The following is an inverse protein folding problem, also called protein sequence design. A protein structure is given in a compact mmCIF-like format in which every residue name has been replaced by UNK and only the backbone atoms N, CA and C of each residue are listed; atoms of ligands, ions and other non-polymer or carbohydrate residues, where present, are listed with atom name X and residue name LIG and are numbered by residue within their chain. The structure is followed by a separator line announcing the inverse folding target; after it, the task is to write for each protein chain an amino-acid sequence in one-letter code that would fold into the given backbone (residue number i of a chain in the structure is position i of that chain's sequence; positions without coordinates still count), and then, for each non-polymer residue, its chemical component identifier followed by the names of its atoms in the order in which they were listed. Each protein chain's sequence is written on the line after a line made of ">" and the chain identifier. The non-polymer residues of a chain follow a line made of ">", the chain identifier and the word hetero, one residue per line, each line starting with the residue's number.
data_IF_396530114723
#
_entry.id   IF_396530114723
#
_cell.length_a   1.000
_cell.length_b   1.000
_cell.length_c   1.000
_cell.angle_alpha   90.00
_cell.angle_beta   90.00
_cell.angle_gamma   90.00
#
_symmetry.space_group_name_H-M   'P 1'
#
loop_
_entity.id
_entity.type
_entity.pdbx_description
1 polymer ?
#
# COMPACT_ATOMS: atom_id res chain seq x y z
N UNK A 1 3.52 15.56 -1.51
CA UNK A 1 2.25 14.59 -1.40
C UNK A 1 2.50 13.31 -0.62
N UNK A 2 1.76 12.61 -0.01
CA UNK A 2 2.03 11.86 1.29
C UNK A 2 1.00 10.61 0.73
N UNK A 3 0.83 9.36 0.39
CA UNK A 3 0.15 8.59 0.24
C UNK A 3 0.11 6.88 0.77
N UNK A 4 -0.98 6.57 0.88
CA UNK A 4 -0.31 4.44 0.79
C UNK A 4 -1.66 4.59 -0.33
N UNK A 5 -1.24 3.00 -0.73
CA UNK A 5 -1.50 2.08 -2.14
C UNK A 5 -1.66 0.91 -1.94
N UNK A 6 -2.50 -0.11 -2.57
CA UNK A 6 -2.21 -1.30 -2.80
C UNK A 6 -2.75 -1.85 -3.81
N UNK A 7 -2.25 -3.17 -4.13
CA UNK A 7 -3.33 -4.15 -4.91
C UNK A 7 -4.51 -4.50 -4.67
N UNK A 8 -4.83 -4.43 -3.28
CA UNK A 8 -5.93 -4.87 -2.69
C UNK A 8 -6.38 -3.50 -1.52
N UNK A 9 -7.15 -3.49 -2.36
CA UNK A 9 -7.94 -1.50 -1.63
C UNK A 9 -8.93 -1.75 -0.69
N UNK A 10 -8.55 -0.77 0.64
CA UNK A 10 -9.92 -0.91 1.86
C UNK A 10 -10.69 0.15 1.37
N UNK A 11 -9.72 1.28 1.28
CA UNK A 11 -10.53 2.99 1.19
C UNK A 11 -10.45 2.96 -0.58
N UNK A 12 -10.90 3.63 -1.25
CA UNK A 12 -11.27 3.44 -2.73
C UNK A 12 -10.60 4.90 -3.09
N UNK A 13 -10.00 5.38 -1.78
CA UNK A 13 -9.05 7.07 -2.53
C UNK A 13 -7.49 6.64 -2.20
N UNK A 14 -7.37 5.49 -2.11
CA UNK A 14 -5.93 4.22 -2.49
C UNK A 14 -5.88 3.86 -3.23
N UNK A 15 -6.67 3.87 -4.57
CA UNK A 15 -6.66 3.07 -5.90
C UNK A 15 -4.95 3.54 -6.04
N UNK A 16 -4.29 3.11 -7.00
CA UNK A 16 -2.82 3.54 -7.45
C UNK A 16 -3.02 3.97 -8.77
N UNK A 17 -1.98 4.97 -8.61
CA UNK A 17 -2.11 6.02 -9.03
C UNK A 17 -1.28 5.37 -10.59
N UNK A 18 -1.11 5.92 -12.04
CA UNK A 18 -0.22 5.47 -12.56
C UNK A 18 1.07 5.41 -12.51
N UNK A 19 1.56 5.98 -11.73
CA UNK A 19 2.95 6.53 -11.46
C UNK A 19 3.52 5.73 -10.45
N UNK A 20 2.39 4.78 -9.71
CA UNK A 20 2.06 3.79 -8.69
C UNK A 20 2.34 2.27 -8.63
N UNK A 21 1.64 2.56 -9.77
CA UNK A 21 1.49 0.56 -10.15
C UNK A 21 2.49 0.47 -10.61
N UNK A 22 3.51 0.30 -11.67
CA UNK A 22 4.55 -0.37 -11.79
C UNK A 22 5.16 -0.76 -10.73
N UNK A 23 5.37 -0.03 -9.51
CA UNK A 23 6.30 0.12 -8.31
C UNK A 23 5.31 -1.12 -7.24
N UNK A 24 4.38 -0.87 -7.13
CA UNK A 24 3.17 -2.06 -6.84
C UNK A 24 3.43 -3.44 -7.47
N UNK A 25 3.16 -3.31 -8.64
CA UNK A 25 3.73 -4.62 -9.23
C UNK A 25 5.39 -5.53 -9.14
N UNK A 26 6.33 -4.50 -9.41
CA UNK A 26 7.71 -4.42 -9.02
C UNK A 26 7.81 -5.25 -7.47
N UNK A 27 7.10 -4.40 -6.21
CA UNK A 27 6.90 -5.56 -5.13
C UNK A 27 6.22 -6.22 -5.17
N UNK A 28 5.44 -6.65 -5.58
CA UNK A 28 4.84 -8.09 -5.54
C UNK A 28 5.19 -9.24 -6.28
N UNK A 29 6.15 -8.83 -7.52
CA UNK A 29 6.95 -9.76 -8.01
C UNK A 29 7.88 -10.16 -7.38
N UNK A 30 8.20 -9.24 -6.56
CA UNK A 30 10.03 -9.24 -5.92
C UNK A 30 9.38 -10.35 -4.51
N UNK A 31 8.27 -9.68 -4.02
CA UNK A 31 7.46 -10.34 -2.45
C UNK A 31 7.21 -12.38 -3.26
N UNK A 32 6.89 -12.11 -4.33
CA UNK A 32 7.06 -13.81 -4.71
C UNK A 32 7.97 -14.57 -4.77
N UNK A 33 8.71 -13.61 -5.37
CA UNK A 33 9.95 -14.31 -4.78
C UNK A 33 10.73 -14.81 -3.78
N UNK A 34 10.54 -14.07 -2.66
CA UNK A 34 10.80 -14.12 -1.46
C UNK A 34 12.19 -13.17 -1.17
N UNK A 35 12.25 -12.03 -2.19
CA UNK A 35 13.31 -11.41 -2.07
C UNK A 35 13.09 -10.10 -0.98
N UNK A 36 13.82 -9.68 -0.35
CA UNK A 36 13.69 -8.41 0.65
C UNK A 36 13.29 -7.03 -0.33
N UNK A 37 12.34 -6.72 0.03
CA UNK A 37 11.55 -5.77 -0.44
C UNK A 37 12.04 -4.40 0.36
N UNK A 38 13.24 -3.41 -0.80
CA UNK A 38 13.58 -2.05 -0.07
C UNK A 38 13.08 -0.81 -0.34
N UNK A 39 12.91 0.01 0.32
CA UNK A 39 12.49 1.15 0.01
C UNK A 39 13.32 2.10 -0.97
N UNK A 40 12.61 2.58 -2.55
CA UNK A 40 13.23 2.81 -3.95
C UNK A 40 12.76 4.23 -3.43
N UNK A 41 14.19 5.24 -4.33
CA UNK A 41 14.21 6.63 -5.09
C UNK A 41 13.62 6.82 -6.27
N UNK A 42 12.65 7.09 -7.20
CA UNK A 42 12.65 7.03 -8.53
C UNK A 42 12.36 9.01 -8.69
N UNK A 43 13.59 9.10 -9.67
CA UNK A 43 13.39 10.33 -10.59
C UNK A 43 12.08 9.97 -11.52
N UNK A 44 11.51 11.38 -11.65
CA UNK A 44 10.85 11.30 -13.59
C UNK A 44 11.20 12.56 -14.46
N UNK A 45 10.81 12.14 -15.20
CA UNK A 45 11.25 12.95 -16.46
C UNK A 45 10.56 14.57 -16.42
N UNK A 46 9.46 14.35 -15.38
CA UNK A 46 8.98 15.90 -15.21
C UNK A 46 9.86 16.97 -14.00
N UNK A 47 10.85 16.15 -13.31
CA UNK A 47 11.63 16.61 -12.36
C UNK A 47 11.23 15.76 -10.97
N UNK A 48 10.20 15.34 -10.85
CA UNK A 48 9.26 14.78 -9.45
C UNK A 48 10.49 14.04 -9.19
N UNK A 49 10.28 13.87 -7.60
CA UNK A 49 11.22 12.50 -6.84
C UNK A 49 9.88 11.92 -6.52
N UNK A 50 10.17 10.46 -6.29
CA UNK A 50 9.24 9.45 -5.78
C UNK A 50 9.71 8.74 -4.32
N UNK A 51 9.54 8.43 -3.40
CA UNK A 51 10.22 7.73 -2.57
C UNK A 51 9.08 6.99 -2.18
N UNK A 52 8.96 5.38 -2.45
CA UNK A 52 8.58 4.44 -2.19
C UNK A 52 8.72 3.00 -1.16
N UNK A 53 7.80 3.11 -0.05
CA UNK A 53 7.83 2.17 1.16
C UNK A 53 7.39 0.94 1.22
N UNK A 54 7.82 -0.13 1.14
CA UNK A 54 7.09 -1.35 1.21
C UNK A 54 6.22 -1.25 2.30
N UNK A 55 5.43 -1.99 2.51
CA UNK A 55 4.26 -2.45 3.83
C UNK A 55 4.20 -3.85 3.78
N UNK A 56 4.98 -4.48 5.10
CA UNK A 56 4.86 -5.98 5.10
C UNK A 56 4.18 -6.53 6.22
N UNK A 57 3.33 -7.26 6.01
CA UNK A 57 2.88 -7.47 7.96
C UNK A 57 3.09 -8.26 8.49
N UNK A 58 3.67 -7.36 9.31
CA UNK A 58 4.77 -8.47 10.15
C UNK A 58 4.31 -8.33 11.59
N UNK A 59 3.32 -7.83 12.06
CA UNK A 59 3.24 -8.06 13.57
C UNK A 59 1.14 -8.52 13.48
N UNK A 60 1.24 -9.38 14.11
CA UNK A 60 -0.18 -9.77 14.21
C UNK A 60 -1.56 -9.15 14.70
N UNK A 61 -1.27 -8.33 14.87
CA UNK A 61 -2.66 -6.94 15.27
C UNK A 61 -3.14 -6.86 13.50
N UNK A 62 -2.20 -6.42 12.60
CA UNK A 62 -2.67 -6.33 11.59
C UNK A 62 -3.55 -7.07 11.13
N UNK A 63 -3.86 -8.31 11.80
CA UNK A 63 -4.81 -9.49 10.68
C UNK A 63 -5.94 -9.40 11.56
N UNK A 64 -5.91 -8.76 12.70
CA UNK A 64 -7.58 -8.49 13.69
C UNK A 64 -8.23 -7.60 12.42
N UNK A 65 -7.81 -7.29 11.35
CA UNK A 65 -8.51 -5.89 10.32
C UNK A 65 -8.47 -6.99 9.12
N UNK A 66 -7.06 -7.09 8.46
CA UNK A 66 -6.63 -7.69 7.41
C UNK A 66 -6.75 -8.68 7.08
N UNK A 67 -7.03 -9.53 8.37
CA UNK A 67 -6.82 -11.38 8.14
C UNK A 67 -8.00 -12.01 7.13
N UNK A 68 -8.21 -13.32 7.43
CA UNK A 68 -9.39 -14.45 6.99
C UNK A 68 -10.23 -13.70 7.89
N UNK A 69 -11.68 -14.04 6.74
CA UNK A 69 -12.52 -12.93 7.59
C UNK A 69 -13.35 -14.32 8.47
N UNK A 70 -13.87 -13.88 9.65
CA UNK A 70 -14.28 -15.10 10.21
C UNK A 70 -13.61 -15.61 11.28
N UNK A 71 -12.18 -15.89 10.76
CA UNK A 71 -11.65 -16.43 11.65
C UNK A 71 -10.40 -15.40 12.93
N UNK A 72 -9.49 -14.41 11.86
CA UNK A 72 -8.88 -13.36 12.31
C UNK A 72 -9.58 -12.50 12.31
N UNK A 73 -10.13 -12.00 11.70
CA UNK A 73 -11.18 -10.66 11.25
C UNK A 73 -12.45 -11.17 12.04
N UNK A 74 -12.78 -10.99 13.74
CA UNK A 74 -13.84 -11.30 14.01
C UNK A 74 -14.84 -10.21 14.00
N UNK A 75 -16.10 -10.97 14.49
CA UNK A 75 -17.52 -10.32 13.35
C UNK A 75 -17.69 -9.32 13.87
N UNK A 76 -17.61 -8.29 15.29
CA UNK A 76 -17.72 -7.01 15.22
C UNK A 76 -16.63 -5.91 14.58
N UNK A 77 -15.62 -6.78 14.28
CA UNK A 77 -14.44 -6.24 13.15
C UNK A 77 -15.06 -5.66 11.82
N UNK A 78 -15.49 -7.02 11.80
CA UNK A 78 -15.74 -7.08 10.10
C UNK A 78 -17.50 -6.57 9.89
N UNK A 79 -18.10 -6.36 10.98
CA UNK A 79 -19.30 -5.64 10.56
C UNK A 79 -19.49 -4.49 10.38
N UNK A 80 -18.01 -3.35 11.28
CA UNK A 80 -17.76 -2.02 11.22
C UNK A 80 -17.16 -1.77 10.01
N UNK A 81 -15.83 -2.77 8.99
CA UNK A 81 -15.28 -2.85 8.30
C UNK A 81 -16.12 -2.95 6.82
N UNK A 82 -17.51 -3.56 6.95
CA UNK A 82 -18.21 -3.80 5.57
C UNK A 82 -19.15 -2.48 5.65
N UNK A 83 -19.48 -2.27 6.91
CA UNK A 83 -20.50 -1.09 7.14
C UNK A 83 -19.61 0.41 6.49
N UNK A 84 -18.20 0.68 6.97
CA UNK A 84 -17.53 2.14 6.31
C UNK A 84 -16.67 1.73 4.62
N UNK A 85 -16.83 0.20 4.55
CA UNK A 85 -15.96 0.07 3.36
C UNK A 85 -16.70 -1.37 2.52
N UNK A 86 -17.85 -1.17 1.83
CA UNK A 86 -18.51 -2.18 1.57
C UNK A 86 -18.24 -2.51 0.56
N UNK A 87 -16.84 -2.34 -0.40
CA UNK A 87 -16.22 -2.87 -1.37
C UNK A 87 -14.87 -3.03 -0.95
N UNK A 88 -14.66 -3.05 0.35
CA UNK A 88 -13.56 -3.40 0.93
C UNK A 88 -12.70 -5.00 0.36
N UNK A 89 -11.61 -4.88 -0.13
CA UNK A 89 -11.05 -6.10 -0.84
C UNK A 89 -9.72 -6.37 0.22
N UNK A 90 -9.08 -5.70 1.34
CA UNK A 90 -7.90 -5.71 2.32
C UNK A 90 -7.80 -6.44 3.08
N UNK A 91 -8.33 -7.96 3.19
CA UNK A 91 -8.73 -9.18 3.63
C UNK A 91 -8.48 -10.61 2.96
N UNK A 92 -7.58 -11.42 3.85
CA UNK A 92 -7.02 -12.57 3.73
C UNK A 92 -5.53 -12.90 4.03
N UNK A 93 -4.69 -11.71 4.48
CA UNK A 93 -3.53 -11.94 4.49
C UNK A 93 -3.42 -12.61 5.73
N UNK A 94 -1.53 -12.61 5.05
CA UNK A 94 -1.42 -13.68 6.49
C UNK A 94 0.12 -12.96 7.08
N UNK A 95 1.12 -13.46 8.29
CA UNK A 95 2.13 -12.63 8.37
C UNK A 95 3.49 -13.10 7.44
N UNK A 96 3.92 -11.64 6.66
CA UNK A 96 4.91 -11.42 5.61
C UNK A 96 4.03 -11.25 4.48
N UNK A 97 3.27 -11.27 4.27
CA UNK A 97 2.43 -10.76 3.24
C UNK A 97 2.52 -8.95 2.64
N UNK A 98 3.14 -8.97 1.55
CA UNK A 98 2.94 -7.26 0.93
C UNK A 98 1.60 -7.30 1.08
N UNK A 99 1.04 -6.15 2.10
CA UNK A 99 0.11 -4.91 1.66
C UNK A 99 -0.29 -4.08 0.54
N UNK A 100 1.17 -3.33 0.76
CA UNK A 100 0.91 -2.18 -0.46
C UNK A 100 2.19 -1.53 -0.25
N UNK A 101 1.78 -0.15 -0.44
CA UNK A 101 3.07 0.54 -0.19
C UNK A 101 2.87 2.22 0.19
N UNK A 102 3.47 2.88 0.66
CA UNK A 102 3.39 4.45 0.80
C UNK A 102 4.31 5.14 -0.22
N UNK A 103 3.86 6.54 -0.91
CA UNK A 103 4.43 6.88 -1.29
C UNK A 103 4.46 7.91 -1.35
N UNK A 104 5.52 8.87 -1.22
CA UNK A 104 5.85 10.02 -0.72
C UNK A 104 6.39 10.82 -2.36
N UNK A 105 5.56 11.75 -2.84
CA UNK A 105 5.61 13.03 -4.53
C UNK A 105 6.38 13.88 -3.73
N UNK A 106 7.51 14.33 -3.96
CA UNK A 106 8.09 15.83 -3.92
C UNK A 106 8.08 16.20 -5.55
N UNK A 107 7.40 17.51 -5.47
CA UNK A 107 7.54 18.19 -6.32
C UNK A 107 8.76 18.73 -6.99
N UNK A 108 9.43 18.95 -8.26
CA UNK A 108 10.60 20.02 -8.49
C UNK A 108 10.37 21.50 -7.87
N UNK A 109 11.26 21.78 -7.63
CA UNK A 109 11.62 23.42 -7.52
C UNK A 109 10.98 23.90 -8.20
N UNK A 110 10.00 25.00 -7.98
CA UNK A 110 9.52 25.91 -8.90
C UNK A 110 10.84 26.84 -9.16
N UNK A 111 10.96 27.38 -9.96
CA UNK A 111 12.31 28.61 -10.45
C UNK A 111 11.77 29.37 -9.98
N UNK A 112 11.39 29.79 -9.27
CA UNK A 112 10.88 31.56 -8.36
C UNK A 112 11.15 31.68 -7.03
N UNK A 113 12.37 31.45 -6.48
CA UNK A 113 12.67 32.36 -5.14
C UNK A 113 14.17 32.60 -5.57
N UNK A 114 14.72 33.80 -6.59
CA UNK A 114 15.48 34.91 -6.34
C UNK A 114 14.78 36.21 -5.73
#
# INVERSE_FOLDING_TARGET
>A
EIRRTSLKIRNPKNKPRDYEEDMLDEYFEQWKKQEQLMPQLKKYSDGSIVFYVPIILTNPICLNCHGTKGLMIVPPNNKIIDSLYPTDEATGYKIGDFRGMWTVRFKPKSENQQ
#
